data_IF_605910784892
#
_entry.id   IF_605910784892
#
_cell.length_a   1.000
_cell.length_b   1.000
_cell.length_c   1.000
_cell.angle_alpha   90.00
_cell.angle_beta   90.00
_cell.angle_gamma   90.00
#
_symmetry.space_group_name_H-M   'P 1'
#
loop_
_entity.id
_entity.type
_entity.pdbx_description
1 polymer ?
#
# COMPACT_ATOMS: atom_id res chain seq x y z
N UNK A 1 -5.57 23.25 12.25
CA UNK A 1 -5.12 22.75 10.88
C UNK A 1 -5.14 23.46 10.08
N UNK A 2 -3.84 24.07 9.87
CA UNK A 2 -3.54 24.68 8.83
C UNK A 2 -2.36 23.65 7.96
N UNK A 3 -3.12 23.26 6.47
CA UNK A 3 -2.19 22.66 5.79
C UNK A 3 -2.80 22.97 4.43
N UNK A 4 -2.50 24.43 4.02
CA UNK A 4 -2.53 24.78 2.63
C UNK A 4 -0.58 24.71 2.78
N UNK A 5 0.06 23.60 2.40
CA UNK A 5 1.58 23.73 1.65
C UNK A 5 0.87 23.11 0.55
N UNK A 6 1.31 24.54 -0.23
CA UNK A 6 1.23 23.70 -2.02
C UNK A 6 2.67 23.10 -2.63
N UNK A 7 2.41 21.88 -2.74
CA UNK A 7 3.21 20.90 -3.43
C UNK A 7 3.67 21.38 -4.46
N UNK A 8 4.77 22.30 -4.73
CA UNK A 8 5.40 22.63 -5.94
C UNK A 8 6.20 21.25 -6.46
N UNK A 9 5.39 20.86 -7.80
CA UNK A 9 6.28 19.27 -8.23
C UNK A 9 7.22 19.91 -9.22
N UNK A 10 8.80 19.81 -8.63
CA UNK A 10 9.64 19.97 -9.34
C UNK A 10 10.13 18.74 -9.91
N UNK A 11 11.25 18.63 -10.82
CA UNK A 11 11.43 17.21 -12.40
C UNK A 11 12.23 16.33 -11.71
N UNK A 12 12.61 16.70 -10.00
CA UNK A 12 13.43 15.62 -9.26
C UNK A 12 12.45 14.88 -8.09
N UNK A 13 10.97 14.76 -8.25
CA UNK A 13 10.09 14.23 -7.31
C UNK A 13 10.57 12.54 -7.49
N UNK A 14 11.18 12.03 -6.04
CA UNK A 14 11.47 11.14 -5.97
C UNK A 14 9.99 10.84 -5.40
N UNK A 15 9.53 9.74 -6.05
CA UNK A 15 7.94 9.58 -4.97
C UNK A 15 8.20 8.70 -3.77
N UNK A 16 8.46 9.58 -2.97
CA UNK A 16 8.17 8.51 -1.17
C UNK A 16 6.94 8.17 -1.10
N UNK A 17 6.96 6.43 -0.93
CA UNK A 17 5.89 6.31 -0.06
C UNK A 17 6.07 6.36 0.60
N UNK A 18 5.34 7.04 1.94
CA UNK A 18 5.63 7.08 3.52
C UNK A 18 5.22 6.10 4.07
N UNK A 19 5.81 5.17 4.40
CA UNK A 19 5.72 3.98 5.10
C UNK A 19 6.32 4.04 6.55
N UNK A 20 4.60 3.81 7.28
CA UNK A 20 5.00 4.43 8.70
C UNK A 20 4.96 2.93 9.25
N UNK A 21 5.94 2.92 9.96
CA UNK A 21 6.35 1.33 11.03
C UNK A 21 5.51 1.76 12.12
N UNK A 22 4.72 0.45 12.83
CA UNK A 22 4.27 0.39 13.83
C UNK A 22 5.23 0.11 15.38
N UNK A 23 6.15 1.48 15.37
CA UNK A 23 6.86 1.57 16.64
C UNK A 23 6.30 2.42 17.43
N UNK A 24 6.33 2.15 18.57
CA UNK A 24 6.38 3.45 19.91
C UNK A 24 6.82 4.72 19.33
N UNK A 25 7.83 4.99 18.28
CA UNK A 25 8.00 6.25 17.89
C UNK A 25 7.02 7.08 17.01
N UNK A 26 5.83 7.42 17.34
CA UNK A 26 4.88 7.66 17.02
C UNK A 26 4.95 9.43 16.89
N UNK A 27 6.11 9.87 17.43
CA UNK A 27 6.28 11.37 16.86
C UNK A 27 7.44 11.84 16.53
N UNK A 28 8.03 10.87 15.98
CA UNK A 28 9.73 11.17 14.96
C UNK A 28 9.22 12.29 14.48
N UNK A 29 10.01 13.37 14.25
CA UNK A 29 10.26 14.65 12.88
C UNK A 29 10.44 13.81 11.74
N UNK A 30 10.24 14.38 10.40
CA UNK A 30 10.26 14.30 9.19
C UNK A 30 11.25 13.04 8.99
N UNK A 31 12.63 14.33 9.52
CA UNK A 31 14.26 14.05 9.34
C UNK A 31 14.45 12.77 10.03
N UNK A 32 13.92 12.40 10.99
CA UNK A 32 14.36 10.83 11.72
C UNK A 32 13.67 9.84 10.89
N UNK A 33 12.75 9.68 10.06
CA UNK A 33 12.00 8.73 9.30
C UNK A 33 13.16 7.73 8.52
N UNK A 34 12.81 6.28 9.17
CA UNK A 34 14.25 5.73 8.12
C UNK A 34 13.55 5.93 6.96
N UNK A 35 15.15 6.24 6.23
CA UNK A 35 15.20 6.06 5.07
C UNK A 35 15.40 4.66 4.28
N UNK A 36 13.84 4.53 3.34
CA UNK A 36 13.78 3.30 3.04
C UNK A 36 14.77 3.34 1.77
N UNK A 37 15.48 2.36 1.91
CA UNK A 37 16.66 2.44 0.72
C UNK A 37 16.02 1.37 -0.63
N UNK A 38 15.56 1.83 -1.66
CA UNK A 38 14.83 1.07 -2.47
C UNK A 38 15.67 0.26 -3.30
N UNK A 39 16.81 0.17 -3.15
CA UNK A 39 17.95 -1.34 -3.64
C UNK A 39 18.20 -2.01 -2.23
N UNK A 40 17.37 -2.07 -1.12
CA UNK A 40 17.55 -3.39 -0.57
C UNK A 40 16.45 -4.24 -1.05
N UNK A 41 14.84 -4.06 -1.75
CA UNK A 41 14.50 -5.18 -2.27
C UNK A 41 15.03 -5.08 -3.60
N UNK A 42 14.58 -6.76 -4.12
CA UNK A 42 14.78 -7.52 -5.40
C UNK A 42 13.50 -6.87 -5.65
N UNK A 43 12.43 -6.78 -5.29
CA UNK A 43 11.52 -6.64 -5.98
C UNK A 43 10.07 -5.89 -4.89
N UNK A 44 9.26 -4.85 -5.76
CA UNK A 44 8.49 -4.11 -4.82
C UNK A 44 7.18 -4.63 -5.66
N UNK A 45 6.22 -5.03 -4.78
CA UNK A 45 4.73 -5.69 -5.65
C UNK A 45 3.95 -4.98 -4.43
N UNK A 46 3.05 -4.10 -5.74
CA UNK A 46 1.69 -3.08 -5.01
C UNK A 46 0.43 -3.86 -5.14
N UNK A 47 -0.12 -4.44 -4.37
CA UNK A 47 -1.46 -5.06 -3.95
C UNK A 47 -2.84 -4.28 -4.06
N UNK A 48 -3.30 -3.69 -4.91
CA UNK A 48 -4.51 -2.89 -4.69
C UNK A 48 -5.97 -2.75 -5.85
N UNK A 49 -6.19 -1.43 -5.51
CA UNK A 49 -7.69 -1.54 -6.35
C UNK A 49 -7.67 -0.02 -7.48
N UNK A 50 -8.34 0.76 -7.45
CA UNK A 50 -8.10 1.69 -8.89
C UNK A 50 -6.69 2.64 -8.22
N UNK A 51 -6.27 2.93 -7.11
CA UNK A 51 -5.29 3.90 -7.03
C UNK A 51 -4.18 3.20 -7.20
N UNK A 52 -3.93 1.80 -7.10
CA UNK A 52 -2.56 1.35 -7.22
C UNK A 52 -2.63 1.05 -9.34
N UNK A 53 -3.65 0.72 -9.86
CA UNK A 53 -4.22 0.14 -11.50
C UNK A 53 -3.49 1.62 -11.69
N UNK A 54 -3.81 3.31 -11.34
CA UNK A 54 -3.38 4.39 -11.44
C UNK A 54 -2.13 4.70 -11.25
N UNK A 55 -1.25 4.28 -10.25
CA UNK A 55 0.23 4.14 -10.03
C UNK A 55 0.82 3.24 -11.14
N UNK A 56 0.40 1.85 -11.70
CA UNK A 56 0.77 1.25 -12.87
C UNK A 56 1.06 2.07 -13.93
N UNK A 57 -0.35 2.62 -14.26
CA UNK A 57 -0.41 3.48 -15.21
C UNK A 57 0.91 4.29 -15.52
N UNK A 58 0.78 5.20 -14.89
CA UNK A 58 2.05 6.53 -14.79
C UNK A 58 3.20 5.61 -14.69
N UNK A 59 3.79 4.77 -14.13
CA UNK A 59 4.92 3.99 -13.86
C UNK A 59 4.67 3.20 -15.47
N UNK A 60 4.07 3.14 -16.02
CA UNK A 60 4.31 2.37 -17.46
C UNK A 60 4.87 3.10 -18.51
N UNK A 61 4.70 4.68 -18.12
CA UNK A 61 5.41 5.70 -19.08
C UNK A 61 7.27 6.10 -18.41
N UNK A 62 7.65 5.71 -17.36
CA UNK A 62 8.82 5.90 -17.16
C UNK A 62 9.45 5.27 -17.19
N UNK A 63 11.29 5.65 -17.55
CA UNK A 63 12.21 4.52 -17.84
C UNK A 63 12.21 3.54 -16.80
N UNK A 64 12.77 2.32 -17.76
CA UNK A 64 12.93 1.40 -17.44
C UNK A 64 13.57 0.87 -15.72
N UNK A 65 14.69 1.43 -16.05
CA UNK A 65 15.79 1.22 -14.57
C UNK A 65 15.13 2.09 -13.12
N UNK A 66 13.55 2.20 -13.48
CA UNK A 66 12.92 3.15 -12.20
C UNK A 66 11.57 1.32 -12.17
N UNK A 67 11.57 0.87 -13.26
CA UNK A 67 10.40 0.34 -13.36
C UNK A 67 10.47 -1.19 -13.55
N UNK A 68 11.55 -1.72 -13.42
CA UNK A 68 12.12 -3.25 -13.92
C UNK A 68 11.39 -3.89 -12.24
N UNK A 69 11.84 -3.81 -11.17
CA UNK A 69 11.79 -4.52 -10.07
C UNK A 69 10.20 -3.79 -9.39
N UNK A 70 9.22 -3.45 -10.25
CA UNK A 70 8.00 -3.08 -9.66
C UNK A 70 7.05 -3.56 -10.37
N UNK A 71 6.21 -4.73 -9.52
CA UNK A 71 5.14 -5.14 -10.03
C UNK A 71 3.89 -4.94 -9.80
N UNK A 72 2.30 -4.94 -10.03
CA UNK A 72 1.22 -4.90 -10.01
C UNK A 72 0.09 -5.73 -9.75
N UNK A 73 -0.32 -6.38 -8.56
CA UNK A 73 -1.48 -7.22 -8.60
C UNK A 73 -2.83 -5.89 -8.14
N UNK A 74 -2.96 -5.70 -8.94
CA UNK A 74 -4.61 -4.23 -8.91
C UNK A 74 -6.21 -4.78 -9.95
N UNK A 75 -7.26 -4.59 -9.39
CA UNK A 75 -7.73 -4.26 -10.34
C UNK A 75 -8.86 -3.13 -9.92
N UNK A 76 -9.65 -1.94 -10.83
CA UNK A 76 -10.49 -1.06 -10.45
C UNK A 76 -11.66 -1.12 -9.86
N UNK A 77 -11.86 -1.10 -8.88
CA UNK A 77 -13.47 -0.88 -8.29
C UNK A 77 -13.36 -1.62 -7.13
N UNK A 78 -12.46 -3.09 -7.26
CA UNK A 78 -12.04 -3.96 -6.32
C UNK A 78 -11.88 -3.80 -4.79
N UNK A 79 -12.12 -4.80 -3.77
CA UNK A 79 -11.85 -4.46 -2.48
C UNK A 79 -11.46 -5.56 -1.99
N UNK A 80 -11.89 -6.09 -0.63
CA UNK A 80 -11.66 -7.02 -0.28
C UNK A 80 -11.90 -8.43 -0.35
N UNK A 81 -13.60 -8.54 -0.65
CA UNK A 81 -13.83 -10.10 -1.88
C UNK A 81 -13.30 -10.07 -3.00
N UNK A 82 -12.29 -8.91 -4.22
CA UNK A 82 -11.32 -9.62 -4.94
C UNK A 82 -10.18 -9.38 -4.29
N UNK A 83 -9.16 -9.39 -3.40
CA UNK A 83 -8.29 -9.84 -2.01
C UNK A 83 -8.33 -10.99 -2.38
N UNK A 84 -9.47 -11.48 -0.89
CA UNK A 84 -9.13 -12.70 -0.69
C UNK A 84 -9.23 -14.12 -2.44
N UNK A 85 -10.23 -13.68 -2.84
CA UNK A 85 -10.59 -14.65 -4.37
C UNK A 85 -9.39 -15.09 -4.99
N UNK A 86 -9.03 -13.77 -5.82
CA UNK A 86 -7.86 -13.35 -6.85
C UNK A 86 -6.76 -12.63 -6.53
N UNK A 87 -7.03 -11.90 -5.71
CA UNK A 87 -6.01 -10.45 -5.91
C UNK A 87 -4.41 -11.12 -5.29
N UNK A 88 -4.80 -12.26 -3.73
CA UNK A 88 -3.93 -12.86 -3.00
C UNK A 88 -3.15 -14.29 -3.66
N UNK A 89 -3.76 -14.97 -4.95
CA UNK A 89 -3.36 -15.73 -5.91
C UNK A 89 -2.65 -15.62 -6.70
N UNK A 90 -2.73 -13.99 -6.95
CA UNK A 90 -1.82 -13.21 -8.24
C UNK A 90 -0.55 -13.26 -7.34
N UNK A 91 -0.56 -12.22 -6.45
CA UNK A 91 0.31 -12.05 -5.79
C UNK A 91 1.48 -13.18 -5.33
N UNK A 92 0.75 -14.38 -4.64
CA UNK A 92 1.26 -15.51 -4.42
C UNK A 92 1.80 -16.36 -5.32
N UNK A 93 1.46 -16.21 -6.36
CA UNK A 93 2.23 -16.71 -7.74
C UNK A 93 3.41 -15.99 -8.46
N UNK A 94 3.52 -14.56 -7.81
CA UNK A 94 4.65 -14.10 -8.14
C UNK A 94 5.83 -13.78 -7.23
N UNK A 95 5.62 -14.32 -5.82
CA UNK A 95 6.41 -14.38 -4.51
C UNK A 95 6.58 -15.91 -4.42
N UNK A 96 6.04 -16.93 -5.26
CA UNK A 96 5.82 -18.26 -5.01
C UNK A 96 7.79 -18.53 -6.08
N UNK A 97 7.76 -17.88 -7.27
CA UNK A 97 8.85 -18.63 -7.64
C UNK A 97 10.18 -18.01 -7.15
N UNK A 98 9.76 -16.82 -6.29
CA UNK A 98 11.28 -16.50 -6.20
C UNK A 98 12.38 -16.53 -5.16
N UNK A 99 12.06 -18.36 -5.34
CA UNK A 99 13.56 -18.65 -4.51
C UNK A 99 14.82 -18.83 -4.52
N UNK A 100 14.94 -18.20 -5.82
CA UNK A 100 16.32 -18.11 -6.25
C UNK A 100 17.23 -16.68 -5.52
N UNK A 101 16.92 -16.29 -4.11
CA UNK A 101 17.87 -15.62 -3.55
C UNK A 101 19.33 -16.19 -2.82
N UNK A 102 19.83 -16.15 -3.84
CA UNK A 102 21.40 -16.05 -3.75
C UNK A 102 21.90 -14.87 -2.76
N UNK A 103 20.96 -13.66 -3.11
CA UNK A 103 21.28 -11.87 -2.43
C UNK A 103 21.00 -12.05 -1.24
N UNK A 104 20.11 -13.00 -0.49
CA UNK A 104 19.27 -12.41 0.43
C UNK A 104 18.40 -11.27 0.33
N UNK A 105 17.83 -10.20 -0.64
CA UNK A 105 17.22 -9.34 -0.65
C UNK A 105 15.74 -10.05 -1.20
N UNK A 106 14.89 -9.14 0.07
CA UNK A 106 13.45 -9.29 0.74
C UNK A 106 12.67 -8.91 -0.91
N UNK A 107 10.95 -9.39 -0.80
CA UNK A 107 10.57 -8.57 -1.39
C UNK A 107 9.74 -8.00 -0.58
N UNK A 108 9.52 -6.78 -0.80
CA UNK A 108 8.44 -5.67 -0.51
C UNK A 108 7.01 -6.14 -0.86
N UNK A 109 5.75 -6.03 -0.20
CA UNK A 109 4.60 -6.28 -0.58
C UNK A 109 3.60 -4.84 0.00
N UNK A 110 3.37 -4.07 -0.95
CA UNK A 110 2.56 -2.80 -0.53
C UNK A 110 0.64 -3.45 -0.50
N UNK A 111 0.15 -3.00 0.14
CA UNK A 111 -1.13 -3.23 0.23
C UNK A 111 -2.17 -2.19 0.20
N UNK A 112 -2.67 -2.10 -0.74
CA UNK A 112 -3.55 -0.53 -0.93
C UNK A 112 -4.94 -0.94 -1.00
N UNK A 113 -5.79 -1.45 -0.36
CA UNK A 113 -7.49 -1.13 -0.53
C UNK A 113 -8.23 -0.45 0.84
N UNK A 114 -8.76 -0.52 0.61
CA UNK A 114 -9.98 0.03 1.45
C UNK A 114 -10.97 1.15 0.92
N UNK A 115 -10.72 1.81 -0.11
CA UNK A 115 -11.04 3.11 -0.60
C UNK A 115 -12.75 2.36 -1.06
N UNK A 116 -12.79 1.36 -1.61
CA UNK A 116 -14.25 0.61 -1.68
C UNK A 116 -15.53 0.10 -1.05
N UNK A 117 -14.18 -0.46 0.21
CA UNK A 117 -15.00 -0.86 1.46
C UNK A 117 -14.55 -1.04 2.16
N UNK A 118 -14.82 0.46 3.08
CA UNK A 118 -14.29 1.22 4.47
C UNK A 118 -14.99 0.50 5.20
N UNK A 119 -16.00 -0.32 5.18
CA UNK A 119 -16.57 -0.80 6.57
C UNK A 119 -16.24 -2.17 6.86
N UNK A 120 -15.16 -2.78 5.72
CA UNK A 120 -14.79 -4.44 5.56
C UNK A 120 -12.85 -3.79 6.69
N UNK A 121 -13.12 -3.21 7.40
CA UNK A 121 -11.43 -2.96 7.64
C UNK A 121 -11.21 -3.90 8.98
N UNK A 122 -12.12 -4.46 9.57
CA UNK A 122 -11.90 -5.89 10.29
C UNK A 122 -11.49 -7.32 9.75
N UNK A 123 -12.11 -7.55 8.40
CA UNK A 123 -11.72 -8.66 7.76
C UNK A 123 -10.52 -8.22 7.34
N UNK A 124 -10.26 -7.39 6.60
CA UNK A 124 -8.68 -6.62 6.34
C UNK A 124 -7.73 -7.15 7.21
N UNK A 125 -8.18 -6.62 8.59
CA UNK A 125 -7.15 -6.56 9.35
C UNK A 125 -6.60 -8.37 9.83
N UNK A 126 -8.05 -9.29 10.14
CA UNK A 126 -8.21 -10.56 10.05
C UNK A 126 -7.44 -11.63 9.10
N UNK A 127 -7.41 -10.71 7.80
CA UNK A 127 -7.32 -11.96 6.61
C UNK A 127 -5.16 -11.22 6.44
N UNK A 128 -4.95 -9.86 6.50
CA UNK A 128 -3.74 -9.68 6.31
C UNK A 128 -3.13 -10.05 7.32
N UNK A 129 -3.20 -10.87 8.83
CA UNK A 129 -2.76 -11.38 9.89
C UNK A 129 -2.51 -12.66 9.67
N UNK A 130 -3.31 -13.33 8.65
CA UNK A 130 -3.53 -14.93 8.65
C UNK A 130 -2.06 -14.89 7.06
N UNK A 131 -2.28 -13.72 6.24
CA UNK A 131 -1.81 -14.27 5.28
C UNK A 131 0.24 -13.62 5.50
N UNK A 132 0.48 -13.28 6.32
CA UNK A 132 1.46 -12.75 6.86
C UNK A 132 2.69 -13.47 7.09
N UNK A 133 2.44 -14.75 8.10
CA UNK A 133 3.38 -15.66 8.46
C UNK A 133 3.53 -16.25 6.98
N UNK A 134 2.96 -16.65 5.95
CA UNK A 134 2.47 -17.20 4.98
C UNK A 134 3.96 -16.67 3.40
N UNK A 135 3.77 -15.26 3.87
CA UNK A 135 4.19 -14.63 2.69
C UNK A 135 5.61 -14.16 3.28
N UNK A 136 5.76 -14.03 4.85
CA UNK A 136 7.30 -13.77 5.75
C UNK A 136 8.01 -15.04 5.27
N UNK A 137 7.37 -16.04 5.75
CA UNK A 137 8.69 -17.64 5.23
C UNK A 137 8.81 -16.96 3.22
N UNK A 138 8.31 -16.47 2.93
CA UNK A 138 8.16 -16.32 1.18
C UNK A 138 9.60 -15.18 1.00
N UNK A 139 9.65 -14.85 2.17
CA UNK A 139 11.21 -13.53 2.41
C UNK A 139 10.73 -12.34 1.57
N UNK A 140 8.80 -12.10 1.95
CA UNK A 140 8.26 -10.94 1.86
C UNK A 140 8.08 -10.12 3.18
N UNK A 141 8.44 -8.58 3.01
CA UNK A 141 7.98 -7.69 4.06
C UNK A 141 6.80 -6.68 3.62
N UNK A 142 5.72 -7.11 4.68
CA UNK A 142 4.53 -6.79 4.15
C UNK A 142 4.25 -4.88 5.03
N UNK A 143 3.74 -3.95 4.27
CA UNK A 143 3.49 -3.04 4.29
C UNK A 143 1.82 -2.49 4.23
N UNK A 144 1.39 -1.43 4.52
CA UNK A 144 -0.07 -1.38 4.22
C UNK A 144 -0.23 0.46 4.04
N UNK A 145 -1.09 0.58 3.30
CA UNK A 145 -1.32 2.25 2.32
C UNK A 145 -2.46 2.82 3.37
N UNK A 146 -2.00 3.39 4.23
CA UNK A 146 -3.44 3.80 4.26
C UNK A 146 -4.83 5.01 3.65
N UNK A 147 -5.74 4.74 3.39
CA UNK A 147 -6.89 5.06 2.63
C UNK A 147 -6.85 6.77 2.97
N UNK A 148 -6.19 7.43 1.61
CA UNK A 148 -5.94 8.88 1.81
C UNK A 148 -7.38 9.75 1.77
N UNK A 149 -7.07 10.83 2.45
CA UNK A 149 -8.39 11.43 2.61
C UNK A 149 -9.19 11.91 1.63
N UNK A 150 -10.52 12.66 1.90
CA UNK A 150 -11.37 11.96 0.88
C UNK A 150 -11.47 13.51 0.15
N UNK A 151 -11.42 13.82 -0.79
CA UNK A 151 -12.29 14.86 -1.47
C UNK A 151 -13.48 15.24 -1.74
N UNK A 152 -13.79 15.52 -0.83
CA UNK A 152 -15.72 15.83 -0.92
C UNK A 152 -16.35 16.97 -2.36
N UNK A 153 -15.24 17.69 -2.83
CA UNK A 153 -15.68 18.12 -3.54
C UNK A 153 -15.95 17.57 -5.06
N UNK A 154 -14.52 16.66 -5.21
CA UNK A 154 -14.57 15.76 -6.19
C UNK A 154 -15.48 14.56 -5.98
N UNK A 155 -16.03 14.16 -4.82
CA UNK A 155 -17.08 12.93 -4.75
C UNK A 155 -18.15 13.88 -4.81
N UNK A 156 -18.67 14.65 -4.86
CA UNK A 156 -20.19 15.32 -5.09
C UNK A 156 -20.64 14.72 -6.88
N UNK A 157 -19.51 15.70 -7.39
CA UNK A 157 -19.68 14.78 -8.75
C UNK A 157 -19.73 13.32 -9.47
N UNK A 158 -19.23 12.47 -8.46
CA UNK A 158 -19.19 11.31 -9.11
C UNK A 158 -20.25 10.25 -8.43
N UNK A 159 -21.34 10.87 -7.81
CA UNK A 159 -22.71 10.08 -6.82
C UNK A 159 -21.95 9.31 -5.86
N UNK A 160 -20.67 9.24 -5.63
CA UNK A 160 -19.97 8.45 -4.48
C UNK A 160 -20.06 8.79 -3.09
N UNK A 161 -21.32 9.69 -3.11
CA UNK A 161 -20.88 10.74 -1.64
C UNK A 161 -20.96 9.81 -0.63
N UNK A 162 -21.46 8.69 -0.35
CA UNK A 162 -21.44 7.58 0.84
C UNK A 162 -20.26 7.59 1.71
N UNK A 163 -19.13 8.05 1.55
CA UNK A 163 -18.23 7.71 2.19
C UNK A 163 -17.85 8.80 3.37
N UNK A 164 -17.67 8.49 3.90
CA UNK A 164 -17.43 9.48 5.39
C UNK A 164 -15.96 9.78 5.68
N UNK A 165 -15.62 10.83 6.47
CA UNK A 165 -14.33 10.84 6.68
C UNK A 165 -13.65 10.02 8.02
N UNK A 166 -15.34 10.06 8.73
CA UNK A 166 -15.35 9.12 10.52
C UNK A 166 -14.94 7.71 9.97
N UNK A 167 -15.32 7.15 8.81
CA UNK A 167 -15.44 5.79 8.40
C UNK A 167 -14.01 5.81 7.53
N UNK A 168 -13.09 6.43 6.96
CA UNK A 168 -12.04 6.27 6.63
C UNK A 168 -10.82 6.35 8.11
N UNK A 169 -10.87 6.95 8.54
CA UNK A 169 -10.19 7.35 9.95
C UNK A 169 -10.13 6.56 10.37
N UNK A 170 -11.42 5.47 10.77
CA UNK A 170 -11.35 4.03 11.81
C UNK A 170 -11.03 3.16 11.41
N UNK A 171 -11.11 2.89 9.52
CA UNK A 171 -9.88 2.31 8.83
C UNK A 171 -8.89 2.04 9.61
N UNK A 172 -8.68 3.84 9.05
CA UNK A 172 -6.85 3.63 9.30
C UNK A 172 -6.35 3.20 10.17
N UNK A 173 -7.25 3.72 11.50
CA UNK A 173 -6.82 3.55 12.91
C UNK A 173 -7.18 2.07 13.69
N UNK A 174 -8.05 1.54 12.70
CA UNK A 174 -8.02 0.11 13.31
C UNK A 174 -6.54 -1.13 12.48
N UNK A 175 -6.71 -0.64 11.40
CA UNK A 175 -5.41 -1.62 10.72
C UNK A 175 -4.60 -1.07 11.65
N UNK A 176 -4.11 0.17 11.50
CA UNK A 176 -2.57 0.81 12.57
C UNK A 176 -2.62 0.13 14.10
N UNK A 177 -3.73 -0.23 15.22
CA UNK A 177 -4.00 -0.63 15.88
C UNK A 177 -3.76 -2.50 15.95
N UNK A 178 -4.19 -3.24 14.57
CA UNK A 178 -4.42 -4.40 15.17
C UNK A 178 -3.79 -4.83 13.87
N UNK A 179 -2.92 -4.53 13.02
CA UNK A 179 -1.93 -5.37 12.41
C UNK A 179 -0.82 -5.48 13.45
N UNK A 180 -0.14 -7.08 13.03
CA UNK A 180 0.98 -7.75 13.54
C UNK A 180 2.33 -7.16 13.17
N UNK A 181 2.39 -6.64 11.86
CA UNK A 181 3.35 -5.99 10.63
C UNK A 181 3.21 -4.22 10.48
N UNK A 182 4.49 -3.84 9.49
CA UNK A 182 4.57 -2.03 10.17
C UNK A 182 3.12 -2.01 8.80
N UNK A 183 2.58 -0.46 9.32
CA UNK A 183 1.45 0.02 9.00
C UNK A 183 2.32 1.31 9.14
#
# INVERSE_FOLDING_TARGET
YEAEQEIVVDDNMNLYAVVFRNSSEKNLPAEELPQVNPYQYKQVVFVGDSRTEFMSNVLKNMPANVTENVKFVCKRGEGYKWLISTGYQELYRLVEHDTNSILQRKTAVIFNFGVNDLKEYKEYAAYYNLIEPVLTSKGCELYFMSVNPINRKMLSNTGRADRSEAELRRMNDYLRENLSSAY
#
